data_IF_796765315993
#
_entry.id   IF_796765315993
#
_cell.length_a   1.000
_cell.length_b   1.000
_cell.length_c   1.000
_cell.angle_alpha   90.00
_cell.angle_beta   90.00
_cell.angle_gamma   90.00
#
_symmetry.space_group_name_H-M   'P 1'
#
loop_
_entity.id
_entity.type
_entity.pdbx_description
1 polymer ?
#
# COMPACT_ATOMS: atom_id res chain seq x y z
N UNK A 1 -2.22 -24.13 -14.55
CA UNK A 1 -2.09 -25.33 -14.07
C UNK A 1 -1.80 -26.00 -12.94
N UNK A 2 -2.83 -26.94 -12.20
CA UNK A 2 -2.51 -27.21 -11.07
C UNK A 2 -1.74 -28.20 -11.54
N UNK A 3 -0.94 -29.23 -9.86
CA UNK A 3 -0.70 -30.35 -9.82
C UNK A 3 -1.65 -31.04 -8.84
N UNK A 4 -2.39 -32.02 -9.09
CA UNK A 4 -2.52 -33.41 -9.79
C UNK A 4 -3.03 -33.56 -11.51
N UNK A 5 -2.62 -32.05 -12.25
CA UNK A 5 -2.05 -32.24 -14.08
C UNK A 5 -1.60 -31.20 -14.17
N UNK A 6 -0.23 -30.69 -14.70
CA UNK A 6 0.80 -30.72 -14.64
C UNK A 6 1.15 -28.86 -13.33
N UNK A 7 1.51 -28.88 -12.65
CA UNK A 7 1.58 -27.42 -12.01
C UNK A 7 2.85 -26.74 -12.22
N UNK A 8 2.97 -25.63 -13.36
CA UNK A 8 4.31 -25.06 -13.46
C UNK A 8 4.00 -24.08 -12.24
N UNK A 9 4.69 -23.63 -11.62
CA UNK A 9 4.84 -22.99 -10.72
C UNK A 9 6.21 -21.69 -11.34
N UNK A 10 5.19 -20.42 -11.77
CA UNK A 10 6.59 -19.50 -11.90
C UNK A 10 5.57 -18.31 -12.18
N UNK A 11 6.90 -16.90 -10.65
CA UNK A 11 6.50 -16.00 -10.95
C UNK A 11 4.82 -15.21 -9.86
N UNK A 12 5.00 -15.26 -8.89
CA UNK A 12 4.04 -14.59 -8.07
C UNK A 12 4.92 -13.08 -7.58
N UNK A 13 5.06 -11.98 -8.51
CA UNK A 13 5.71 -11.03 -8.14
C UNK A 13 4.25 -9.93 -8.49
N UNK A 14 4.05 -9.51 -7.08
CA UNK A 14 3.43 -8.30 -6.96
C UNK A 14 2.49 -7.79 -5.42
N UNK A 15 2.59 -6.89 -5.16
CA UNK A 15 2.00 -6.53 -3.79
C UNK A 15 0.50 -6.02 -3.85
N UNK A 16 0.03 -6.49 -2.51
CA UNK A 16 -1.91 -6.78 -2.67
C UNK A 16 -2.02 -5.27 -1.84
N UNK A 17 -3.57 -5.00 -2.13
CA UNK A 17 -3.94 -3.85 -1.44
C UNK A 17 -5.49 -4.43 -1.11
N UNK A 18 -5.48 -4.27 -0.01
CA UNK A 18 -7.10 -4.58 0.37
C UNK A 18 -8.19 -3.61 0.71
N UNK A 19 -9.49 -3.02 0.56
CA UNK A 19 -10.42 -2.43 0.30
C UNK A 19 -11.56 -3.25 1.30
N UNK A 20 -11.64 -2.58 2.53
CA UNK A 20 -12.69 -3.07 3.58
C UNK A 20 -13.71 -2.01 2.92
N UNK A 21 -15.15 -2.41 2.71
CA UNK A 21 -16.19 -1.39 2.56
C UNK A 21 -16.52 -1.68 4.00
N UNK A 22 -16.01 -0.16 4.51
CA UNK A 22 -17.20 0.89 5.19
C UNK A 22 -15.88 2.07 5.80
N UNK A 23 -16.36 3.08 5.28
CA UNK A 23 -15.59 4.22 5.39
C UNK A 23 -14.37 4.49 4.67
N UNK A 24 -14.28 5.27 4.17
CA UNK A 24 -13.04 6.17 3.23
C UNK A 24 -11.85 6.13 4.52
N UNK A 25 -10.82 4.61 3.95
CA UNK A 25 -10.16 4.75 4.68
C UNK A 25 -9.07 4.52 4.09
N UNK A 26 -7.64 4.91 4.41
CA UNK A 26 -6.51 3.95 3.67
C UNK A 26 -6.73 3.01 3.47
N UNK A 27 -5.83 2.25 2.17
CA UNK A 27 -5.73 0.59 2.61
C UNK A 27 -4.24 0.89 2.76
N UNK A 28 -4.71 -0.11 3.71
CA UNK A 28 -3.14 -1.05 4.45
C UNK A 28 -3.09 -2.34 3.68
N UNK A 29 -1.94 -2.21 3.13
CA UNK A 29 -1.91 -3.70 2.42
C UNK A 29 -1.29 -4.95 3.69
N UNK A 30 -2.55 -5.59 3.97
CA UNK A 30 -1.92 -6.99 4.27
C UNK A 30 -0.91 -7.99 4.26
N UNK A 31 -0.69 -8.44 5.48
CA UNK A 31 0.93 -8.41 5.92
C UNK A 31 1.50 -9.39 5.35
N UNK A 32 1.17 -11.17 5.36
CA UNK A 32 1.97 -12.20 5.53
C UNK A 32 2.58 -12.48 3.92
N UNK A 33 2.59 -12.62 2.63
CA UNK A 33 2.95 -12.39 1.67
C UNK A 33 3.97 -11.37 1.66
N UNK A 34 3.76 -10.40 1.30
CA UNK A 34 4.83 -9.26 1.71
C UNK A 34 6.41 -9.60 2.54
N UNK A 35 5.80 -9.80 3.77
CA UNK A 35 6.67 -10.21 4.65
C UNK A 35 7.81 -11.44 4.19
N UNK A 36 6.91 -12.53 3.29
CA UNK A 36 7.76 -13.76 2.79
C UNK A 36 8.83 -13.04 1.39
N UNK A 37 8.02 -12.42 1.04
CA UNK A 37 9.17 -11.71 0.31
C UNK A 37 10.50 -10.54 0.33
N UNK A 38 9.76 -9.94 1.31
CA UNK A 38 10.83 -8.72 1.77
C UNK A 38 11.28 -8.80 2.94
N UNK A 39 11.65 -10.10 3.48
CA UNK A 39 12.83 -10.81 4.77
C UNK A 39 12.22 -9.84 5.79
N UNK A 40 11.07 -9.05 5.78
CA UNK A 40 10.51 -8.23 7.07
C UNK A 40 9.83 -9.16 8.21
N UNK A 41 10.50 -8.82 9.59
CA UNK A 41 10.08 -9.61 10.52
C UNK A 41 8.69 -8.67 10.76
N UNK A 42 8.14 -9.43 12.05
CA UNK A 42 6.90 -8.75 13.04
C UNK A 42 7.48 -8.08 13.71
N UNK A 43 7.22 -6.57 13.03
CA UNK A 43 7.50 -5.74 14.36
C UNK A 43 8.14 -4.16 13.35
N UNK A 44 8.77 -4.87 12.34
CA UNK A 44 9.97 -3.91 11.71
C UNK A 44 8.91 -2.80 10.87
N UNK A 45 9.64 -1.65 10.48
CA UNK A 45 8.78 -0.61 9.28
C UNK A 45 9.45 -1.17 8.25
N UNK A 46 8.54 -0.64 7.41
CA UNK A 46 8.39 -0.60 5.61
C UNK A 46 9.46 -0.04 4.90
N UNK A 47 9.82 1.10 6.03
CA UNK A 47 11.17 2.11 5.34
C UNK A 47 12.68 1.28 5.21
N UNK A 48 12.77 0.05 5.97
CA UNK A 48 14.25 -0.50 5.47
C UNK A 48 14.33 -0.88 4.54
N UNK A 49 13.22 -1.12 3.64
CA UNK A 49 13.46 -1.18 1.90
C UNK A 49 13.92 -0.34 1.28
N UNK A 50 13.68 0.92 2.24
CA UNK A 50 14.34 2.73 1.06
C UNK A 50 15.60 2.91 1.63
N UNK A 51 15.95 2.27 2.78
CA UNK A 51 16.84 2.92 3.55
C UNK A 51 18.61 2.16 3.28
N UNK A 52 19.09 3.46 3.05
CA UNK A 52 20.42 2.93 2.95
C UNK A 52 21.38 2.28 4.33
N UNK A 53 22.95 1.89 4.56
CA UNK A 53 23.20 1.49 5.76
C UNK A 53 23.31 2.63 6.99
N UNK A 54 23.69 3.93 6.26
CA UNK A 54 23.66 5.01 7.02
C UNK A 54 22.48 5.44 7.77
N UNK A 55 20.48 4.99 7.47
CA UNK A 55 19.61 4.76 7.95
C UNK A 55 19.18 4.36 8.97
N UNK A 56 20.32 2.88 9.02
CA UNK A 56 19.56 1.64 10.27
C UNK A 56 19.41 2.10 11.49
N UNK A 57 20.16 2.77 12.31
CA UNK A 57 20.20 3.36 13.60
C UNK A 57 19.01 4.23 13.81
N UNK A 58 18.86 5.15 12.59
CA UNK A 58 17.44 6.43 12.92
C UNK A 58 16.43 4.94 12.81
N UNK A 59 16.38 4.06 11.95
CA UNK A 59 14.86 2.93 11.44
C UNK A 59 15.05 2.22 12.75
N UNK A 60 16.04 1.66 13.40
CA UNK A 60 15.59 0.87 14.75
C UNK A 60 15.25 2.03 15.67
N UNK A 61 15.38 3.41 15.68
CA UNK A 61 14.37 3.78 16.66
C UNK A 61 13.17 4.01 16.39
N UNK A 62 13.06 4.20 15.04
CA UNK A 62 11.15 4.28 14.35
C UNK A 62 10.84 3.23 14.68
N UNK A 63 11.60 1.51 14.95
CA UNK A 63 10.96 0.83 15.02
C UNK A 63 10.51 0.07 16.69
N UNK A 64 12.23 1.00 17.87
CA UNK A 64 11.41 0.80 19.10
C UNK A 64 10.13 2.20 19.55
N UNK A 65 9.97 3.06 18.45
CA UNK A 65 8.97 4.27 18.87
C UNK A 65 7.56 3.24 18.07
N UNK A 66 7.42 2.22 18.23
CA UNK A 66 6.34 1.69 16.88
C UNK A 66 5.95 3.08 15.96
N UNK A 67 6.65 3.57 15.62
CA UNK A 67 5.92 4.82 14.71
C UNK A 67 5.62 3.89 12.97
N UNK A 68 4.43 3.99 12.80
CA UNK A 68 3.53 3.89 11.77
C UNK A 68 3.86 5.05 10.79
N UNK A 69 3.71 4.58 9.31
CA UNK A 69 4.41 5.51 8.25
C UNK A 69 3.87 6.43 7.88
N UNK A 70 1.80 6.13 7.99
CA UNK A 70 1.16 6.94 8.04
C UNK A 70 1.39 8.50 9.11
N UNK A 71 1.18 7.79 10.31
CA UNK A 71 1.96 9.07 11.66
C UNK A 71 2.76 9.83 10.93
N UNK A 72 4.08 9.13 10.26
CA UNK A 72 5.37 9.75 9.59
C UNK A 72 4.85 11.07 8.90
N UNK A 73 4.12 10.83 7.96
CA UNK A 73 3.64 11.14 6.76
C UNK A 73 3.21 12.24 7.15
N UNK A 74 2.27 12.54 8.02
CA UNK A 74 1.31 13.42 8.88
C UNK A 74 2.14 14.33 9.75
N UNK A 75 3.26 14.05 9.93
CA UNK A 75 3.41 14.38 10.98
C UNK A 75 4.53 15.78 10.81
N UNK A 76 4.43 16.74 11.02
CA UNK A 76 5.77 17.71 10.87
C UNK A 76 6.98 17.83 11.08
N UNK A 77 7.93 18.07 10.41
CA UNK A 77 9.60 17.46 10.60
C UNK A 77 9.59 18.15 12.02
N UNK A 78 9.29 19.29 12.41
CA UNK A 78 9.94 19.85 13.52
C UNK A 78 9.13 19.06 14.92
N UNK A 79 8.67 18.32 14.95
CA UNK A 79 7.77 17.22 15.87
C UNK A 79 8.00 16.37 15.55
N UNK A 80 8.78 15.63 14.23
CA UNK A 80 9.19 14.33 14.37
C UNK A 80 10.93 14.72 14.86
N UNK A 81 11.32 15.74 14.77
CA UNK A 81 12.69 16.17 15.32
C UNK A 81 12.84 15.44 16.79
N UNK A 82 11.36 16.25 17.40
CA UNK A 82 11.17 15.99 18.97
C UNK A 82 10.94 14.96 19.03
N UNK A 83 10.20 13.83 18.27
CA UNK A 83 10.04 12.04 18.99
C UNK A 83 11.25 11.59 18.56
N UNK A 84 11.90 11.62 17.52
CA UNK A 84 12.79 11.12 17.29
C UNK A 84 14.10 11.15 18.36
N UNK A 85 14.62 12.24 18.83
CA UNK A 85 15.54 12.63 19.12
C UNK A 85 17.31 12.30 19.01
N UNK A 86 16.86 12.03 17.60
CA UNK A 86 18.01 11.45 16.65
C UNK A 86 18.79 12.45 15.71
N UNK A 87 19.58 12.40 15.64
CA UNK A 87 20.30 13.58 14.60
C UNK A 87 19.81 14.86 14.05
N UNK A 88 18.77 15.46 15.16
CA UNK A 88 17.64 16.67 14.65
C UNK A 88 16.95 16.55 13.37
N UNK A 89 17.05 18.05 12.96
CA UNK A 89 15.99 17.70 11.71
C UNK A 89 16.65 16.91 10.75
N UNK A 90 18.15 16.35 10.65
CA UNK A 90 18.17 15.93 9.00
C UNK A 90 17.66 14.68 9.28
N UNK A 91 18.17 13.58 11.12
CA UNK A 91 16.83 12.67 10.75
C UNK A 91 15.91 12.78 10.70
N UNK A 92 14.96 13.72 11.09
CA UNK A 92 13.30 13.56 10.81
C UNK A 92 13.09 14.01 9.03
N UNK A 93 14.31 14.90 8.53
CA UNK A 93 13.75 14.95 6.84
C UNK A 93 14.17 13.76 6.58
N UNK A 94 14.81 13.01 6.56
CA UNK A 94 15.19 11.48 6.51
C UNK A 94 14.47 10.73 6.57
N UNK A 95 14.02 10.26 7.61
CA UNK A 95 12.54 9.28 7.68
C UNK A 95 11.55 9.76 6.87
N UNK A 96 11.31 11.46 6.90
CA UNK A 96 10.23 11.68 6.30
C UNK A 96 10.12 11.34 4.94
N UNK A 97 11.38 11.62 4.07
CA UNK A 97 11.62 11.51 2.77
C UNK A 97 11.58 9.95 2.48
N UNK A 98 11.81 8.93 3.34
CA UNK A 98 11.81 7.26 3.43
C UNK A 98 10.22 6.95 3.06
N UNK A 99 9.19 8.09 4.43
CA UNK A 99 7.82 7.26 4.30
C UNK A 99 6.85 7.91 3.02
N UNK A 100 7.68 9.00 2.19
CA UNK A 100 7.33 9.47 1.13
C UNK A 100 7.52 8.34 -0.24
N UNK A 101 8.52 7.24 0.46
CA UNK A 101 8.83 6.52 -1.13
C UNK A 101 7.77 5.31 -0.72
N UNK A 102 7.46 5.03 0.71
CA UNK A 102 6.27 3.96 0.63
C UNK A 102 5.04 3.68 -0.40
N UNK A 103 4.96 2.78 -1.07
CA UNK A 103 4.26 2.78 -1.97
C UNK A 103 2.44 3.03 -1.17
N UNK A 104 1.82 4.23 -1.86
CA UNK A 104 0.17 4.16 -1.32
C UNK A 104 -0.48 4.97 -2.15
N UNK A 105 -1.76 4.31 -2.44
CA UNK A 105 -2.96 4.93 -2.69
C UNK A 105 -3.90 5.56 -2.45
N UNK A 106 -4.48 6.71 -2.75
CA UNK A 106 -5.72 7.27 -2.01
C UNK A 106 -6.62 6.39 -3.11
N UNK A 107 -7.95 5.83 -2.24
CA UNK A 107 -8.82 5.42 -2.88
C UNK A 107 -10.43 6.39 -2.52
N UNK A 108 -11.17 6.17 -3.49
CA UNK A 108 -12.28 7.04 -3.17
C UNK A 108 -13.21 6.22 -3.91
N UNK A 109 -14.14 5.83 -3.41
CA UNK A 109 -15.71 5.07 -3.79
C UNK A 109 -16.50 5.07 -3.43
N UNK A 110 -17.79 5.28 -5.01
CA UNK A 110 -19.08 5.97 -4.46
C UNK A 110 -19.92 4.65 -5.31
N UNK A 111 -20.68 4.43 -4.49
CA UNK A 111 -21.51 3.26 -4.87
C UNK A 111 -23.49 3.80 -5.47
N UNK A 112 -23.42 2.96 -6.26
CA UNK A 112 -25.25 3.48 -7.00
C UNK A 112 -25.91 2.09 -7.26
N UNK A 113 -26.42 1.64 -6.66
CA UNK A 113 -27.87 0.98 -6.98
C UNK A 113 -28.30 0.81 -8.01
N UNK A 114 -28.06 -0.16 -9.24
CA UNK A 114 -28.68 -0.27 -10.25
C UNK A 114 -30.18 -1.05 -10.29
N UNK A 115 -30.08 -2.22 -9.11
CA UNK A 115 -31.15 -3.23 -9.30
C UNK A 115 -31.29 -3.47 -8.22
N UNK A 116 -32.30 -4.39 -7.38
CA UNK A 116 -32.35 -5.02 -6.19
C UNK A 116 -30.92 -5.91 -5.97
N UNK A 117 -30.45 -6.15 -6.81
CA UNK A 117 -28.81 -7.42 -6.49
C UNK A 117 -27.76 -6.95 -7.38
N UNK A 118 -27.81 -5.89 -8.06
CA UNK A 118 -26.80 -5.15 -8.57
C UNK A 118 -26.62 -3.88 -8.45
N UNK A 119 -24.99 -3.61 -7.72
CA UNK A 119 -24.51 -2.83 -6.99
C UNK A 119 -23.33 -2.18 -8.20
N UNK A 120 -23.38 -0.97 -8.88
CA UNK A 120 -22.12 -0.35 -9.62
C UNK A 120 -21.66 0.52 -8.59
N UNK A 121 -20.11 -0.01 -8.99
CA UNK A 121 -19.19 0.83 -7.98
C UNK A 121 -17.99 1.41 -8.62
N UNK A 122 -18.27 2.75 -8.34
CA UNK A 122 -17.01 3.81 -9.19
C UNK A 122 -15.99 4.08 -8.16
N UNK A 123 -14.72 3.88 -8.46
CA UNK A 123 -13.77 3.90 -7.93
C UNK A 123 -12.89 4.92 -8.42
N UNK A 124 -12.12 5.55 -7.65
CA UNK A 124 -10.82 6.64 -8.17
C UNK A 124 -9.85 6.71 -7.34
N UNK A 125 -8.48 5.85 -8.20
CA UNK A 125 -7.31 6.00 -7.05
C UNK A 125 -6.08 6.85 -7.67
N UNK A 126 -5.30 7.24 -6.44
CA UNK A 126 -5.07 8.21 -7.10
C UNK A 126 -3.51 7.86 -5.84
N UNK A 127 -2.02 7.74 -7.08
CA UNK A 127 -1.13 7.72 -6.08
C UNK A 127 -0.53 8.72 -5.46
N UNK A 128 0.11 8.13 -4.00
CA UNK A 128 0.46 9.41 -3.34
C UNK A 128 1.52 8.55 -2.53
N UNK A 129 2.96 8.94 -3.53
CA UNK A 129 4.05 8.56 -3.28
C UNK A 129 4.77 8.89 -3.78
N UNK A 130 6.37 9.46 -3.93
CA UNK A 130 7.18 9.61 -4.50
C UNK A 130 7.90 8.68 -5.47
N UNK A 131 7.55 8.54 -6.20
CA UNK A 131 8.61 6.99 -7.35
C UNK A 131 10.02 7.54 -7.54
N UNK A 132 10.71 6.36 -7.21
CA UNK A 132 11.64 6.16 -7.18
C UNK A 132 12.71 4.95 -8.17
N UNK A 133 13.13 5.31 -9.55
CA UNK A 133 13.30 3.88 -10.15
C UNK A 133 14.33 3.47 -9.17
N UNK A 134 14.94 3.36 -8.09
CA UNK A 134 16.35 2.52 -7.83
C UNK A 134 14.95 1.45 -7.17
N UNK A 135 14.22 2.37 -6.44
CA UNK A 135 12.88 0.99 -5.55
C UNK A 135 12.57 0.01 -6.17
N UNK A 136 11.50 1.58 -6.71
CA UNK A 136 10.35 0.76 -7.60
C UNK A 136 10.40 0.31 -8.86
N UNK A 137 11.45 0.59 -9.88
CA UNK A 137 11.77 -0.24 -11.13
C UNK A 137 10.81 0.97 -12.11
N UNK A 138 10.34 -0.17 -12.90
CA UNK A 138 9.47 0.58 -13.67
C UNK A 138 8.27 0.56 -13.77
N UNK A 139 7.19 -0.25 -13.49
CA UNK A 139 6.11 -0.63 -12.93
C UNK A 139 5.84 -1.05 -11.29
N UNK A 140 5.02 -0.73 -10.73
CA UNK A 140 4.06 -1.50 -9.33
C UNK A 140 2.43 -1.88 -9.63
N UNK A 141 2.49 -2.83 -9.04
CA UNK A 141 1.48 -3.88 -9.30
C UNK A 141 0.57 -3.54 -7.80
N UNK A 142 -0.68 -3.80 -8.30
CA UNK A 142 -1.92 -3.46 -7.24
C UNK A 142 -3.00 -4.59 -7.46
N UNK A 143 -3.22 -5.48 -6.40
CA UNK A 143 -4.60 -5.97 -6.46
C UNK A 143 -5.56 -5.21 -5.93
N UNK A 144 -6.89 -5.06 -6.17
CA UNK A 144 -7.87 -4.04 -5.51
C UNK A 144 -9.09 -5.30 -5.49
N UNK A 145 -9.53 -5.56 -4.36
CA UNK A 145 -11.07 -6.28 -3.97
C UNK A 145 -12.10 -5.62 -3.49
N UNK A 146 -12.82 -6.25 -3.81
CA UNK A 146 -14.06 -5.55 -2.96
C UNK A 146 -14.42 -6.86 -2.37
N UNK A 147 -14.39 -7.02 -0.69
CA UNK A 147 -15.39 -7.90 -0.34
C UNK A 147 -16.42 -7.76 0.87
N UNK A 148 -17.19 -8.88 1.37
CA UNK A 148 -18.48 -8.62 2.33
C UNK A 148 -17.70 -8.63 3.84
N UNK A 149 -17.51 -7.80 4.40
CA UNK A 149 -17.32 -7.57 5.78
C UNK A 149 -17.33 -8.91 6.86
N UNK A 150 -18.77 -9.17 6.78
CA UNK A 150 -19.35 -9.93 7.47
C UNK A 150 -19.46 -11.23 6.91
N UNK A 151 -19.25 -11.90 5.87
CA UNK A 151 -19.17 -12.80 5.10
C UNK A 151 -17.41 -13.65 4.45
N UNK A 152 -16.78 -12.12 4.53
CA UNK A 152 -15.49 -13.01 4.12
C UNK A 152 -15.38 -12.79 2.15
N UNK A 153 -16.47 -13.26 1.99
CA UNK A 153 -16.58 -13.26 0.40
C UNK A 153 -16.22 -12.18 -0.26
N UNK A 154 -15.23 -12.86 -1.50
CA UNK A 154 -14.62 -11.53 -2.39
C UNK A 154 -15.74 -11.75 -3.62
N UNK A 155 -16.55 -10.38 -3.95
CA UNK A 155 -17.15 -9.92 -4.66
C UNK A 155 -16.39 -9.72 -5.90
N UNK A 156 -15.70 -9.02 -6.07
CA UNK A 156 -14.59 -8.49 -6.75
C UNK A 156 -13.11 -8.23 -6.90
N UNK A 157 -12.38 -8.08 -8.05
CA UNK A 157 -11.06 -8.55 -7.93
C UNK A 157 -10.32 -8.12 -9.34
N UNK A 158 -9.74 -7.00 -9.45
CA UNK A 158 -8.90 -6.32 -10.15
C UNK A 158 -7.68 -6.29 -10.26
N UNK A 159 -6.46 -6.21 -11.24
CA UNK A 159 -5.21 -5.74 -11.32
C UNK A 159 -4.76 -5.12 -11.63
N UNK A 160 -4.02 -4.08 -11.29
CA UNK A 160 -3.83 -2.32 -11.48
C UNK A 160 -2.77 -2.43 -11.69
N UNK A 161 -2.06 -1.84 -12.39
CA UNK A 161 -0.25 -1.30 -12.83
C UNK A 161 -0.17 -0.26 -13.27
N UNK A 162 0.80 0.38 -12.16
CA UNK A 162 0.79 1.68 -11.91
C UNK A 162 2.48 1.66 -12.69
N UNK A 163 2.78 2.76 -13.75
CA UNK A 163 3.47 2.54 -14.23
C UNK A 163 4.50 4.00 -13.98
N UNK A 164 6.10 4.38 -14.34
CA UNK A 164 6.33 5.51 -14.00
C UNK A 164 6.05 6.63 -14.96
N UNK A 165 5.56 6.68 -16.57
CA UNK A 165 4.71 7.43 -17.14
C UNK A 165 3.62 8.43 -16.55
N UNK A 166 2.82 7.25 -15.65
CA UNK A 166 1.57 7.16 -15.12
C UNK A 166 1.62 7.48 -13.60
N UNK A 167 2.62 8.56 -13.04
CA UNK A 167 2.64 8.47 -11.63
C UNK A 167 2.52 10.07 -12.06
N UNK A 168 0.87 10.02 -11.45
CA UNK A 168 0.45 11.11 -11.86
C UNK A 168 -0.71 11.52 -12.79
N UNK A 169 -1.21 10.45 -13.22
CA UNK A 169 -3.01 10.14 -13.08
C UNK A 169 -3.70 9.87 -12.48
N UNK A 170 -4.69 10.43 -12.18
CA UNK A 170 -5.43 9.83 -11.24
C UNK A 170 -6.52 8.90 -12.32
N UNK A 171 -6.63 7.75 -11.72
CA UNK A 171 -7.49 6.74 -12.36
C UNK A 171 -8.82 6.29 -11.89
N UNK A 172 -9.64 6.62 -12.82
CA UNK A 172 -11.15 6.34 -12.58
C UNK A 172 -11.39 4.57 -12.97
N UNK A 173 -12.00 4.20 -12.26
CA UNK A 173 -12.52 2.26 -12.63
C UNK A 173 -14.21 2.67 -12.35
N UNK A 174 -14.83 1.75 -13.48
CA UNK A 174 -15.85 1.55 -12.81
C UNK A 174 -16.84 0.55 -12.94
N UNK A 175 -17.09 -1.16 -12.49
CA UNK A 175 -17.63 -1.57 -12.37
C UNK A 175 -19.06 -1.95 -12.03
N UNK A 176 -19.77 -3.46 -12.22
CA UNK A 176 -21.13 -3.69 -11.67
C UNK A 176 -20.70 -5.09 -11.42
N UNK A 177 -21.01 -5.44 -10.25
CA UNK A 177 -21.34 -6.97 -9.85
C UNK A 177 -22.91 -7.04 -8.95
N UNK A 178 -22.88 -8.77 -9.32
CA UNK A 178 -24.51 -9.18 -8.53
C UNK A 178 -23.98 -9.18 -7.62
N UNK A 179 -24.59 -8.56 -6.24
CA UNK A 179 -24.54 -8.90 -4.84
C UNK A 179 -25.05 -8.32 -4.03
N UNK A 180 -26.63 -8.85 -4.04
CA UNK A 180 -27.26 -8.85 -3.08
C UNK A 180 -28.24 -10.02 -2.91
#
# INVERSE_FOLDING_TARGET
VRDEEGGELNDLKGSFCRVPIQKAGNVDSDVPAKMIEQRQWDGQTPLWQFAGASSHRLLQRVDEMELSVDRIRETEIDELTHLLRFRGRDGAREVSQLAALVPRIQLTAETQPITRTILRVRMTLEPDFTWSDRSHGTQQNFWIWIEDPDQGLIYHSEYWTLTKRTVSPRMNFAFQFLGI
#
